data_IF_411646730075
#
_entry.id   IF_411646730075
#
_cell.length_a   1.000
_cell.length_b   1.000
_cell.length_c   1.000
_cell.angle_alpha   90.00
_cell.angle_beta   90.00
_cell.angle_gamma   90.00
#
_symmetry.space_group_name_H-M   'P 1'
#
loop_
_entity.id
_entity.type
_entity.pdbx_description
1 polymer ?
#
# COMPACT_ATOMS: atom_id res chain seq x y z
N UNK A 1 25.15 -26.42 34.35
CA UNK A 1 25.46 -25.76 33.33
C UNK A 1 25.91 -24.43 33.28
N UNK A 2 27.02 -23.90 33.32
CA UNK A 2 27.53 -22.32 33.39
C UNK A 2 26.65 -21.52 32.76
N UNK A 3 26.08 -20.56 33.39
CA UNK A 3 24.67 -19.06 32.84
C UNK A 3 25.97 -18.66 32.05
N UNK A 4 25.88 -18.61 30.22
CA UNK A 4 26.46 -18.14 29.55
C UNK A 4 25.56 -16.66 28.81
N UNK A 5 25.44 -15.84 30.02
CA UNK A 5 25.29 -14.69 29.56
C UNK A 5 25.30 -14.32 28.75
N UNK A 6 25.21 -14.14 27.39
CA UNK A 6 25.83 -13.05 26.06
C UNK A 6 25.74 -11.86 26.55
N UNK A 7 26.95 -11.08 26.86
CA UNK A 7 27.38 -9.61 27.40
C UNK A 7 26.84 -8.39 25.85
N UNK A 8 25.99 -7.63 26.22
CA UNK A 8 25.64 -7.06 25.96
C UNK A 8 26.98 -5.65 25.18
N UNK A 9 27.02 -4.65 24.25
CA UNK A 9 28.18 -3.82 23.64
C UNK A 9 28.54 -2.73 24.97
N UNK A 10 27.17 -2.23 25.74
CA UNK A 10 26.61 -1.42 26.87
C UNK A 10 27.25 -1.87 28.30
N UNK A 11 27.38 -3.24 28.32
CA UNK A 11 27.90 -4.01 29.46
C UNK A 11 29.53 -4.40 29.30
N UNK A 12 30.33 -4.28 28.37
CA UNK A 12 31.71 -4.79 28.16
C UNK A 12 32.69 -3.33 28.18
N UNK A 13 32.15 -2.68 28.19
CA UNK A 13 32.96 -0.81 28.85
C UNK A 13 33.50 -0.64 27.71
N UNK A 14 34.83 -0.10 27.45
CA UNK A 14 35.69 1.18 26.61
C UNK A 14 35.98 -0.45 25.61
N UNK A 15 35.91 -0.44 24.42
CA UNK A 15 36.74 -1.37 23.31
C UNK A 15 37.94 -0.61 22.81
N UNK A 16 38.38 0.71 23.12
CA UNK A 16 39.23 1.81 21.76
C UNK A 16 40.67 0.55 22.11
N UNK A 17 41.25 0.62 23.55
CA UNK A 17 42.03 0.25 23.93
C UNK A 17 42.93 -1.29 23.91
N UNK A 18 41.86 -2.00 23.17
CA UNK A 18 41.73 -3.62 23.47
C UNK A 18 42.61 -4.39 22.24
N UNK A 19 43.67 -5.22 22.46
CA UNK A 19 44.39 -5.93 21.49
C UNK A 19 43.40 -6.73 20.82
N UNK A 20 43.55 -6.78 19.15
CA UNK A 20 42.64 -7.22 18.25
C UNK A 20 42.60 -8.89 18.73
N UNK A 21 43.21 -9.09 19.37
CA UNK A 21 43.26 -10.83 19.31
C UNK A 21 42.70 -11.54 21.15
N UNK A 22 42.47 -10.23 21.77
CA UNK A 22 42.12 -10.38 23.36
C UNK A 22 40.82 -11.07 22.77
N UNK A 23 40.43 -11.49 24.57
CA UNK A 23 39.48 -12.07 24.57
C UNK A 23 37.81 -11.07 25.21
N UNK A 24 38.42 -10.21 24.86
CA UNK A 24 37.48 -8.89 25.64
C UNK A 24 37.17 -7.90 23.72
N UNK A 25 37.86 -7.88 22.94
CA UNK A 25 37.99 -7.90 21.50
C UNK A 25 36.69 -9.12 20.69
N UNK A 26 37.04 -10.23 21.62
CA UNK A 26 36.45 -11.13 20.84
C UNK A 26 35.03 -11.27 21.66
N UNK A 27 34.43 -10.86 22.45
CA UNK A 27 33.32 -10.50 23.25
C UNK A 27 32.41 -9.46 22.59
N UNK A 28 33.43 -8.52 22.20
CA UNK A 28 32.64 -7.23 21.72
C UNK A 28 32.59 -7.71 20.09
N UNK A 29 33.01 -8.29 19.41
CA UNK A 29 32.75 -8.83 18.18
C UNK A 29 31.72 -9.38 18.09
N UNK A 30 31.34 -10.38 18.96
CA UNK A 30 29.99 -11.16 18.82
C UNK A 30 28.93 -10.29 19.57
N UNK A 31 28.92 -9.13 20.40
CA UNK A 31 28.14 -8.25 20.85
C UNK A 31 27.50 -7.22 19.72
N UNK A 32 28.77 -6.92 18.83
CA UNK A 32 28.45 -6.13 17.71
C UNK A 32 27.53 -6.79 16.49
N UNK A 33 28.03 -8.01 16.67
CA UNK A 33 27.45 -8.65 15.57
C UNK A 33 25.59 -9.43 15.67
N UNK A 34 25.64 -9.36 17.13
CA UNK A 34 23.85 -9.77 17.31
C UNK A 34 23.31 -8.13 17.32
N UNK A 35 23.89 -7.22 17.41
CA UNK A 35 23.03 -5.61 17.51
C UNK A 35 22.97 -5.31 16.31
N UNK A 36 23.73 -5.58 15.02
CA UNK A 36 23.80 -5.64 13.77
C UNK A 36 22.58 -6.83 13.40
N UNK A 37 22.37 -8.09 13.84
CA UNK A 37 21.57 -8.94 13.58
C UNK A 37 20.34 -8.66 13.78
N UNK A 38 20.13 -8.05 15.06
CA UNK A 38 18.86 -7.21 15.73
C UNK A 38 18.39 -6.10 15.08
N UNK A 39 19.19 -5.74 14.60
CA UNK A 39 19.18 -4.18 13.98
C UNK A 39 18.81 -4.50 12.16
N UNK A 40 19.39 -5.31 11.64
CA UNK A 40 18.68 -5.72 10.57
C UNK A 40 17.00 -5.96 10.47
N UNK A 41 17.04 -7.60 11.37
CA UNK A 41 15.77 -7.52 11.22
C UNK A 41 14.38 -6.95 12.55
N UNK A 42 15.21 -5.65 12.67
CA UNK A 42 13.88 -4.75 12.83
C UNK A 42 13.67 -4.28 11.91
N UNK A 43 14.81 -3.65 10.89
CA UNK A 43 14.62 -3.01 9.34
C UNK A 43 13.91 -4.17 8.53
N UNK A 44 14.15 -5.19 8.19
CA UNK A 44 13.40 -6.37 7.72
C UNK A 44 11.65 -6.41 8.18
N UNK A 45 11.67 -6.03 9.55
CA UNK A 45 10.12 -6.08 10.10
C UNK A 45 9.57 -4.79 9.58
N UNK A 46 10.03 -3.98 9.89
CA UNK A 46 9.88 -2.66 9.52
C UNK A 46 9.66 -1.80 8.00
N UNK A 47 10.26 -2.60 6.98
CA UNK A 47 9.69 -3.04 5.26
C UNK A 47 9.00 -3.67 4.93
N UNK A 48 9.00 -4.79 4.99
CA UNK A 48 7.85 -6.13 5.04
C UNK A 48 6.44 -5.58 5.60
N UNK A 49 6.64 -4.97 6.78
CA UNK A 49 4.93 -5.19 7.45
C UNK A 49 4.66 -3.52 7.45
N UNK A 50 5.56 -2.80 8.39
CA UNK A 50 5.13 -1.77 8.16
C UNK A 50 5.05 -0.48 7.48
N UNK A 51 5.75 -0.31 6.34
CA UNK A 51 6.16 0.41 5.67
C UNK A 51 5.09 0.01 4.61
N UNK A 52 4.12 -0.80 3.90
CA UNK A 52 3.23 -1.10 3.48
C UNK A 52 1.88 -0.51 3.91
N UNK A 53 1.85 -0.66 5.41
CA UNK A 53 0.34 -0.45 5.63
C UNK A 53 0.50 1.00 5.98
N UNK A 54 1.61 1.83 6.33
CA UNK A 54 2.39 3.28 6.62
C UNK A 54 1.79 3.84 5.11
N UNK A 55 2.06 3.38 3.83
CA UNK A 55 2.13 3.92 3.04
C UNK A 55 0.47 3.52 2.17
N UNK A 56 -0.41 2.54 2.32
CA UNK A 56 -1.91 2.31 2.48
C UNK A 56 -2.64 3.82 3.52
N UNK A 57 -2.34 4.05 4.48
CA UNK A 57 -2.65 4.70 5.61
C UNK A 57 -2.68 6.14 4.91
N UNK A 58 -1.41 6.61 4.20
CA UNK A 58 -1.38 8.21 4.04
C UNK A 58 -2.31 8.23 2.40
N UNK A 59 -1.86 7.06 1.56
CA UNK A 59 -2.90 7.29 0.57
C UNK A 59 -4.42 7.46 1.20
N UNK A 60 -4.96 6.50 2.04
CA UNK A 60 -6.67 6.55 2.10
C UNK A 60 -6.48 7.88 2.77
N UNK A 61 -5.52 8.30 3.67
CA UNK A 61 -5.59 9.66 4.62
C UNK A 61 -5.77 10.90 3.19
N UNK A 62 -5.40 10.86 2.13
CA UNK A 62 -4.91 11.84 1.24
C UNK A 62 -6.41 11.68 -0.10
N UNK A 63 -7.08 10.56 -0.07
CA UNK A 63 -7.47 9.93 -1.28
C UNK A 63 -9.23 10.54 -0.52
N UNK A 64 -9.42 10.19 0.44
CA UNK A 64 -10.69 10.98 1.10
C UNK A 64 -10.82 12.39 1.57
N UNK A 65 -12.08 13.23 1.46
CA UNK A 65 -12.48 14.59 1.57
C UNK A 65 -12.34 14.76 3.09
N UNK A 66 -11.76 15.73 3.59
CA UNK A 66 -11.74 16.50 4.84
C UNK A 66 -13.31 16.76 5.14
N UNK A 67 -14.09 16.27 4.63
CA UNK A 67 -15.49 16.72 4.77
C UNK A 67 -16.34 15.11 5.23
N UNK A 68 -15.71 14.18 5.20
CA UNK A 68 -16.48 12.88 5.20
C UNK A 68 -16.17 12.61 6.56
N UNK A 69 -17.35 12.37 7.65
CA UNK A 69 -16.97 11.41 8.74
C UNK A 69 -16.87 10.03 9.04
N UNK A 70 -17.68 9.55 7.69
CA UNK A 70 -17.96 8.18 7.70
C UNK A 70 -18.23 7.67 6.45
N UNK A 71 -17.34 6.68 6.05
CA UNK A 71 -17.68 5.76 4.63
C UNK A 71 -18.98 4.85 4.57
N UNK A 72 -19.17 4.82 3.61
CA UNK A 72 -19.87 3.31 3.12
C UNK A 72 -19.29 2.18 3.32
N UNK A 73 -19.68 0.93 2.99
CA UNK A 73 -18.89 -0.19 2.54
C UNK A 73 -18.41 0.11 1.27
N UNK A 74 -19.67 0.32 -0.36
CA UNK A 74 -19.66 0.56 -0.86
C UNK A 74 -17.82 1.82 -1.50
N UNK A 75 -18.30 2.53 -0.63
CA UNK A 75 -17.07 3.69 -1.04
C UNK A 75 -15.84 3.16 -0.35
N UNK A 76 -15.53 2.00 0.29
CA UNK A 76 -14.47 1.42 1.00
C UNK A 76 -14.05 0.98 -0.17
N UNK A 77 -14.90 0.01 -1.24
CA UNK A 77 -14.78 -0.67 -1.79
C UNK A 77 -14.21 0.29 -3.52
N UNK A 78 -14.40 1.59 -3.42
CA UNK A 78 -14.48 2.85 -4.35
C UNK A 78 -12.71 3.01 -3.83
N UNK A 79 -12.52 3.22 -2.59
CA UNK A 79 -11.28 3.75 -1.98
C UNK A 79 -10.16 2.52 -2.71
N UNK A 80 -10.35 1.08 -2.25
CA UNK A 80 -9.41 -0.04 -3.00
C UNK A 80 -9.05 -0.27 -4.03
N UNK A 81 -10.01 0.23 -4.89
CA UNK A 81 -10.13 -0.16 -6.89
C UNK A 81 -9.01 1.62 -6.79
N UNK A 82 -9.25 2.56 -6.40
CA UNK A 82 -8.47 3.38 -6.64
C UNK A 82 -6.99 3.14 -6.03
N UNK A 83 -6.94 2.99 -4.98
CA UNK A 83 -5.41 2.23 -4.54
C UNK A 83 -4.50 1.51 -5.63
N UNK A 84 -5.54 0.30 -6.29
CA UNK A 84 -4.86 -0.79 -7.15
C UNK A 84 -4.61 -0.23 -8.27
N UNK A 85 -5.06 1.10 -8.63
CA UNK A 85 -4.49 1.65 -9.48
C UNK A 85 -4.19 3.20 -10.01
N UNK A 86 -3.25 3.02 -9.14
CA UNK A 86 -2.32 4.33 -8.27
C UNK A 86 -1.19 3.84 -9.54
N UNK A 87 -0.82 2.72 -9.81
CA UNK A 87 0.61 2.59 -10.59
C UNK A 87 0.21 2.49 -12.13
N UNK A 88 -1.24 2.35 -12.93
CA UNK A 88 -1.61 2.67 -13.68
C UNK A 88 -1.36 3.56 -15.08
N UNK A 89 -1.27 4.86 -14.65
CA UNK A 89 -0.80 5.85 -15.24
C UNK A 89 0.70 5.93 -15.62
N UNK A 90 1.12 5.59 -14.81
CA UNK A 90 2.69 5.74 -14.33
C UNK A 90 3.46 4.37 -15.46
N UNK A 91 2.44 2.92 -16.06
CA UNK A 91 2.51 1.64 -16.08
C UNK A 91 2.41 2.29 -17.77
N UNK A 92 0.99 3.10 -18.03
CA UNK A 92 0.93 3.08 -19.14
C UNK A 92 2.32 4.68 -19.93
N UNK A 93 2.60 5.66 -19.16
CA UNK A 93 3.61 6.43 -19.75
C UNK A 93 4.77 5.45 -20.17
N UNK A 94 5.16 4.72 -19.42
CA UNK A 94 6.41 3.74 -19.15
C UNK A 94 6.64 2.95 -20.64
N UNK A 95 5.11 1.84 -20.72
CA UNK A 95 4.67 1.32 -22.38
C UNK A 95 4.59 2.40 -23.27
N UNK A 96 4.38 3.22 -23.43
CA UNK A 96 4.34 4.18 -24.21
C UNK A 96 5.83 4.71 -24.75
N UNK A 97 6.58 4.87 -23.84
CA UNK A 97 8.12 5.07 -24.06
C UNK A 97 9.04 3.73 -24.66
N UNK A 98 8.56 2.91 -24.06
CA UNK A 98 9.00 1.71 -24.54
C UNK A 98 8.34 0.78 -25.92
N UNK A 99 7.50 1.46 -26.26
CA UNK A 99 6.69 0.86 -27.49
C UNK A 99 7.18 2.00 -28.76
N UNK A 100 8.13 3.22 -28.38
CA UNK A 100 8.28 3.96 -28.69
C UNK A 100 9.76 3.76 -29.51
N UNK A 101 10.51 2.79 -28.60
CA UNK A 101 11.88 2.44 -28.89
C UNK A 101 11.70 1.19 -29.37
N UNK A 102 12.77 1.38 -30.43
CA UNK A 102 13.13 0.79 -31.84
C UNK A 102 13.14 -1.06 -30.72
N UNK A 103 13.87 -1.48 -29.64
CA UNK A 103 13.80 -2.34 -29.03
C UNK A 103 13.78 -2.11 -27.34
N UNK A 104 13.06 -1.56 -27.25
CA UNK A 104 12.12 -1.28 -25.62
C UNK A 104 11.98 -3.09 -24.73
N UNK A 105 13.09 -2.73 -24.12
CA UNK A 105 13.06 -3.93 -22.67
C UNK A 105 12.42 -2.88 -21.75
N UNK A 106 11.38 -4.05 -21.23
CA UNK A 106 10.70 -3.49 -20.08
C UNK A 106 11.95 -2.76 -18.77
N UNK A 107 11.93 -1.82 -18.14
CA UNK A 107 12.84 -1.45 -17.22
C UNK A 107 12.45 -2.41 -15.91
N UNK A 108 13.54 -2.45 -15.12
CA UNK A 108 13.57 -3.07 -13.92
C UNK A 108 12.46 -2.19 -12.93
N UNK A 109 12.24 -0.95 -13.15
CA UNK A 109 11.02 -0.31 -12.61
C UNK A 109 9.86 -0.87 -12.82
N UNK A 110 9.80 -1.03 -14.13
CA UNK A 110 8.24 -1.22 -14.97
C UNK A 110 7.55 -2.88 -14.63
N UNK A 111 8.91 -3.43 -14.43
CA UNK A 111 8.22 -4.69 -14.18
C UNK A 111 7.92 -5.19 -12.06
N UNK A 112 8.69 -4.03 -11.48
CA UNK A 112 8.91 -4.00 -10.00
C UNK A 112 7.45 -3.67 -9.38
N UNK A 113 7.07 -2.46 -10.62
CA UNK A 113 5.62 -2.13 -10.37
C UNK A 113 4.51 -2.78 -10.64
N UNK A 114 4.72 -3.47 -11.98
CA UNK A 114 4.04 -4.62 -12.61
C UNK A 114 3.66 -5.81 -11.35
N UNK A 115 4.61 -5.98 -10.94
CA UNK A 115 4.56 -6.97 -9.92
C UNK A 115 3.98 -6.48 -8.13
N UNK A 116 4.16 -5.71 -8.22
CA UNK A 116 3.64 -4.75 -7.00
C UNK A 116 2.01 -4.55 -7.24
N UNK A 117 1.78 -4.08 -8.41
CA UNK A 117 0.10 -4.20 -8.15
C UNK A 117 -0.68 -5.36 -8.76
N UNK A 118 0.23 -6.15 -9.00
CA UNK A 118 -0.14 -7.82 -9.12
C UNK A 118 -0.55 -8.60 -7.93
N UNK A 119 0.44 -8.38 -6.99
CA UNK A 119 0.45 -9.24 -6.15
C UNK A 119 -0.77 -8.35 -5.30
N UNK A 120 -0.78 -6.90 -4.94
CA UNK A 120 -2.41 -6.43 -4.00
C UNK A 120 -3.00 -6.47 -4.83
N UNK A 121 -3.10 -6.66 -6.04
CA UNK A 121 -4.78 -7.44 -7.01
C UNK A 121 -5.06 -9.13 -6.15
N UNK A 122 -4.26 -9.60 -6.09
CA UNK A 122 -4.19 -10.95 -5.55
C UNK A 122 -4.43 -11.18 -4.38
N UNK A 123 -3.44 -9.97 -3.68
CA UNK A 123 -4.25 -9.82 -1.76
C UNK A 123 -5.81 -10.00 -1.90
N UNK A 124 -6.59 -9.10 -2.43
CA UNK A 124 -7.62 -8.31 -2.38
C UNK A 124 -8.51 -9.31 -2.65
N UNK A 125 -8.40 -9.75 -3.91
CA UNK A 125 -9.02 -10.81 -4.47
C UNK A 125 -9.30 -12.21 -3.85
N UNK A 126 -8.28 -12.99 -3.10
CA UNK A 126 -7.92 -14.20 -2.94
C UNK A 126 -8.67 -13.97 -1.19
N UNK A 127 -7.77 -13.11 0.04
CA UNK A 127 -7.85 -12.88 1.19
C UNK A 127 -8.43 -11.68 1.70
N UNK A 128 -8.68 -10.29 0.67
CA UNK A 128 -8.74 -8.96 1.38
C UNK A 128 -7.71 -8.06 1.60
N UNK A 129 -8.26 -7.14 1.61
CA UNK A 129 -7.02 -6.14 1.79
C UNK A 129 -7.58 -5.86 3.23
N UNK A 130 -6.53 -5.20 4.39
CA UNK A 130 -6.26 -4.60 5.24
C UNK A 130 -6.07 -3.50 5.78
N UNK A 131 -7.31 -2.46 5.87
CA UNK A 131 -7.50 -0.92 5.40
C UNK A 131 -7.63 -0.40 7.03
N UNK A 132 -7.76 1.10 7.55
CA UNK A 132 -8.52 1.47 8.59
C UNK A 132 -10.32 1.33 8.26
N UNK A 133 -10.55 1.04 9.41
CA UNK A 133 -11.85 1.32 9.59
C UNK A 133 -12.86 2.46 9.21
N UNK A 134 -12.98 3.11 7.74
CA UNK A 134 -13.44 3.72 7.36
C UNK A 134 -15.23 4.20 7.58
N UNK A 135 -16.04 3.20 8.59
CA UNK A 135 -17.29 3.12 8.86
C UNK A 135 -17.24 3.81 10.47
N UNK A 136 -16.44 4.12 10.93
CA UNK A 136 -16.04 4.57 12.22
C UNK A 136 -15.42 5.90 11.89
N UNK A 137 -16.57 6.91 12.34
CA UNK A 137 -16.00 8.32 12.65
C UNK A 137 -15.01 8.63 13.72
N UNK A 138 -15.03 7.66 14.64
CA UNK A 138 -13.82 7.88 15.52
C UNK A 138 -12.27 7.64 14.92
N UNK A 139 -11.94 6.60 14.29
CA UNK A 139 -11.07 5.57 13.18
C UNK A 139 -10.82 6.58 12.54
N UNK A 140 -11.20 7.77 11.87
CA UNK A 140 -11.29 8.71 10.28
C UNK A 140 -10.85 9.70 10.84
N UNK A 141 -11.21 10.23 12.43
CA UNK A 141 -10.70 11.48 12.93
C UNK A 141 -8.82 10.77 13.51
N UNK A 142 -9.11 10.15 14.01
CA UNK A 142 -7.46 9.20 14.43
C UNK A 142 -6.49 9.29 13.16
N UNK A 143 -7.18 8.43 11.93
CA UNK A 143 -6.27 8.98 10.85
C UNK A 143 -5.58 9.89 10.15
N UNK A 144 -6.89 11.32 10.22
CA UNK A 144 -6.51 12.48 9.92
C UNK A 144 -5.79 13.26 10.61
N UNK A 145 -5.66 12.87 12.22
CA UNK A 145 -4.63 13.44 12.94
C UNK A 145 -3.18 12.69 13.21
N UNK A 146 -3.22 11.54 12.07
CA UNK A 146 -1.75 10.65 12.27
C UNK A 146 -0.98 11.28 11.37
N UNK A 147 0.07 11.63 11.68
CA UNK A 147 1.62 12.33 10.95
C UNK A 147 2.34 11.25 10.91
N UNK A 148 2.01 10.24 10.33
CA UNK A 148 3.16 8.81 10.13
C UNK A 148 4.02 8.15 11.24
N UNK A 149 3.13 8.20 13.18
CA UNK A 149 4.28 7.62 13.55
C UNK A 149 3.42 5.78 13.49
N UNK A 150 4.47 5.76 13.63
CA UNK A 150 4.50 3.68 13.38
C UNK A 150 3.65 3.20 15.14
N UNK A 151 4.17 4.07 16.00
CA UNK A 151 3.31 3.61 17.34
C UNK A 151 1.75 3.99 17.57
N UNK A 152 1.53 4.53 16.76
CA UNK A 152 0.19 5.13 16.67
C UNK A 152 -0.64 4.17 15.30
N UNK A 153 -0.07 3.54 14.87
CA UNK A 153 -1.01 2.71 13.85
C UNK A 153 -1.51 1.52 14.77
N UNK A 154 -0.96 1.30 15.69
CA UNK A 154 -1.95 0.21 16.77
C UNK A 154 -3.18 1.18 16.94
N UNK A 155 -3.29 2.13 17.22
CA UNK A 155 -4.34 2.67 18.04
C UNK A 155 -5.58 3.05 16.61
N UNK A 156 -5.46 2.54 15.35
CA UNK A 156 -6.26 3.13 14.42
C UNK A 156 -6.44 1.86 14.29
N UNK A 157 -8.02 1.08 14.64
CA UNK A 157 -8.37 -0.37 13.97
C UNK A 157 -8.46 -0.24 13.03
N UNK A 158 -7.67 -1.78 12.02
CA UNK A 158 -8.10 -2.02 11.19
C UNK A 158 -9.37 -3.41 10.83
N UNK A 159 -9.70 -2.91 9.91
CA UNK A 159 -10.77 -4.09 9.27
C UNK A 159 -10.35 -4.71 7.78
N UNK A 160 -10.42 -5.93 7.77
CA UNK A 160 -10.09 -7.00 6.36
C UNK A 160 -11.41 -6.75 5.56
N UNK A 161 -11.09 -6.40 4.58
CA UNK A 161 -11.87 -5.80 3.25
C UNK A 161 -12.21 -6.59 2.50
N UNK A 162 -12.78 -7.80 2.59
CA UNK A 162 -12.86 -8.93 1.00
C UNK A 162 -13.68 -8.27 -0.28
N UNK A 163 -13.55 -8.40 -0.93
CA UNK A 163 -14.66 -8.24 -2.06
C UNK A 163 -16.04 -8.50 -2.06
N UNK A 164 -16.60 -7.76 -2.79
CA UNK A 164 -18.29 -8.39 -2.48
C UNK A 164 -18.67 -9.75 -3.07
N UNK A 165 -19.53 -10.60 -2.23
CA UNK A 165 -19.23 -11.85 -2.67
C UNK A 165 -20.01 -11.54 -3.96
N UNK A 166 -20.17 -11.99 -5.40
CA UNK A 166 -20.71 -11.85 -6.56
C UNK A 166 -21.71 -12.82 -6.14
N UNK A 167 -23.12 -12.15 -5.71
CA UNK A 167 -24.27 -13.18 -5.52
C UNK A 167 -24.32 -13.79 -6.37
N UNK A 168 -24.95 -14.82 -6.75
CA UNK A 168 -25.30 -15.82 -7.60
C UNK A 168 -26.25 -15.56 -8.18
N UNK A 169 -26.99 -14.31 -8.41
CA UNK A 169 -28.21 -13.54 -9.11
C UNK A 169 -27.11 -13.06 -10.72
N UNK A 170 -26.15 -13.07 -11.17
CA UNK A 170 -25.24 -12.30 -12.23
C UNK A 170 -24.93 -13.77 -12.80
N UNK A 171 -25.05 -15.57 -11.98
CA UNK A 171 -24.87 -16.85 -12.62
C UNK A 171 -26.34 -17.23 -12.66
N UNK A 172 -26.82 -16.54 -12.14
CA UNK A 172 -27.99 -17.44 -12.61
C UNK A 172 -29.19 -17.38 -13.58
N UNK A 173 -28.83 -15.30 -13.93
CA UNK A 173 -28.97 -14.45 -15.01
C UNK A 173 -28.39 -14.85 -16.82
N UNK A 174 -27.27 -15.61 -16.39
CA UNK A 174 -26.43 -16.22 -17.69
C UNK A 174 -26.65 -17.42 -17.97
N UNK A 175 -28.04 -18.20 -17.16
CA UNK A 175 -28.22 -19.65 -17.58
C UNK A 175 -29.45 -19.55 -18.43
N UNK A 176 -30.41 -18.53 -18.59
CA UNK A 176 -31.56 -18.54 -19.30
C UNK A 176 -31.55 -17.75 -20.39
N UNK A 177 -31.17 -17.39 -21.42
CA UNK A 177 -31.30 -16.55 -23.03
C UNK A 177 -30.35 -17.94 -23.93
N UNK A 178 -30.80 -18.72 -24.48
CA UNK A 178 -30.46 -19.37 -25.42
C UNK A 178 -31.34 -18.54 -26.43
N UNK A 179 -30.66 -18.20 -27.59
CA UNK A 179 -31.77 -18.11 -29.39
C UNK A 179 -32.25 -16.43 -29.52
N UNK A 180 -31.58 -15.20 -29.66
CA UNK A 180 -32.56 -14.39 -31.04
C UNK A 180 -31.54 -13.82 -31.35
N UNK A 181 -31.13 -13.95 -32.91
CA UNK A 181 -30.32 -12.48 -33.42
C UNK A 181 -30.71 -11.23 -33.83
N UNK A 182 -29.73 -10.09 -33.93
CA UNK A 182 -30.48 -8.70 -34.59
C UNK A 182 -29.57 -7.73 -33.96
N UNK A 183 -28.98 -6.87 -34.75
CA UNK A 183 -28.53 -5.56 -35.23
C UNK A 183 -28.91 -4.60 -34.72
N UNK A 184 -28.45 -3.61 -34.41
CA UNK A 184 -28.52 -2.02 -34.20
C UNK A 184 -28.19 -1.23 -32.90
N UNK A 185 -27.21 -0.44 -32.53
CA UNK A 185 -26.88 1.03 -32.60
C UNK A 185 -27.68 1.04 -30.94
N UNK A 186 -26.70 2.42 -30.11
CA UNK A 186 -27.14 3.42 -30.05
C UNK A 186 -27.10 3.59 -28.06
N UNK A 187 -26.73 3.95 -27.63
CA UNK A 187 -27.07 5.13 -26.68
C UNK A 187 -26.99 5.00 -25.02
N UNK A 188 -26.43 5.68 -23.97
CA UNK A 188 -26.67 6.09 -22.47
C UNK A 188 -26.12 4.94 -22.07
N UNK A 189 -25.06 5.03 -20.86
CA UNK A 189 -25.73 6.10 -19.97
C UNK A 189 -25.40 5.82 -18.22
N UNK A 190 -24.58 5.61 -17.88
CA UNK A 190 -24.51 4.93 -16.47
C UNK A 190 -23.37 5.59 -16.01
N UNK A 191 -24.02 7.08 -15.11
CA UNK A 191 -22.76 7.60 -14.66
C UNK A 191 -21.78 7.30 -13.50
N UNK A 192 -21.00 7.29 -13.25
CA UNK A 192 -19.91 6.61 -12.46
C UNK A 192 -20.27 7.80 -11.52
N UNK A 193 -20.19 7.76 -10.03
CA UNK A 193 -20.03 8.95 -9.57
C UNK A 193 -18.78 9.34 -9.42
N UNK A 194 -18.90 10.43 -10.30
CA UNK A 194 -17.50 11.66 -10.37
C UNK A 194 -17.20 12.20 -9.19
N UNK A 195 -17.73 11.79 -8.09
CA UNK A 195 -17.43 12.77 -6.72
C UNK A 195 -16.20 13.10 -6.18
N UNK A 196 -15.15 11.36 -6.64
CA UNK A 196 -13.69 11.43 -6.11
C UNK A 196 -12.89 11.28 -7.29
N UNK A 197 -13.17 11.42 -8.45
CA UNK A 197 -11.96 11.44 -9.33
C UNK A 197 -11.63 12.99 -10.42
N UNK A 198 -12.96 13.46 -10.00
CA UNK A 198 -12.69 15.64 -10.20
C UNK A 198 -11.64 16.15 -9.26
N UNK A 199 -11.73 15.71 -7.97
CA UNK A 199 -11.11 16.36 -6.59
C UNK A 199 -9.20 16.07 -6.52
N UNK A 200 -9.24 14.83 -7.07
CA UNK A 200 -8.12 14.35 -7.44
C UNK A 200 -7.08 15.08 -8.19
N UNK A 201 -7.67 15.29 -9.35
CA UNK A 201 -7.31 15.64 -10.63
C UNK A 201 -7.06 17.03 -10.46
N UNK A 202 -8.03 18.05 -9.24
CA UNK A 202 -7.78 19.54 -9.13
C UNK A 202 -6.59 19.27 -8.20
N UNK A 203 -6.35 18.47 -6.99
CA UNK A 203 -6.17 18.64 -6.17
C UNK A 203 -4.04 18.24 -6.69
N UNK A 204 -3.99 17.32 -7.61
CA UNK A 204 -2.69 17.07 -8.35
C UNK A 204 -2.05 18.05 -9.06
N UNK A 205 -3.07 19.24 -9.77
CA UNK A 205 -3.04 20.11 -10.79
C UNK A 205 -2.79 21.60 -9.74
N UNK A 206 -3.26 21.65 -8.40
CA UNK A 206 -2.37 22.49 -7.45
C UNK A 206 -1.30 22.28 -7.03
N UNK A 207 -0.89 20.79 -6.87
CA UNK A 207 0.33 20.39 -6.38
C UNK A 207 1.51 20.78 -7.54
N UNK A 208 1.15 20.51 -8.19
CA UNK A 208 2.35 20.76 -10.04
C UNK A 208 2.25 22.25 -10.08
N UNK A 209 1.57 23.10 -10.10
CA UNK A 209 1.72 24.71 -10.06
C UNK A 209 1.79 25.09 -11.78
N UNK A 210 0.66 24.30 -12.32
CA UNK A 210 0.53 24.06 -13.81
C UNK A 210 -0.53 25.36 -13.83
N UNK A 211 -0.56 26.89 -14.22
CA UNK A 211 -1.01 27.64 -14.31
C UNK A 211 -1.32 27.54 -15.89
N UNK A 212 -2.70 26.92 -16.46
CA UNK A 212 -3.04 27.13 -17.65
C UNK A 212 -4.02 28.65 -17.51
N UNK A 213 -3.78 29.37 -18.28
CA UNK A 213 -4.42 30.83 -18.39
C UNK A 213 -5.63 30.56 -19.21
N UNK A 214 -6.47 31.26 -19.59
CA UNK A 214 -7.69 30.81 -20.17
C UNK A 214 -7.62 30.84 -21.90
#
# INVERSE_FOLDING_TARGET
>A
MPNNKVKSLKKLGKVENVHPYSRKAKQARRAMARDDRLAKGKDERNSFKVSPLVERYFFIKHAMDPSVTACSLQEMHDVIELWLARHEDELRAMREERDKAVHGKKSPKEELMEAMGKQERVEYETHGIVMPNLQSAKVVEALRKWEGDINQLDLIKTVLVRPPKKTSAAAAAAGSSGAASGSAAAGSGAGKPAFMQDVFAQKLAEMTGMTVEQ
#
